data_IF_709542512785
#
_entry.id   IF_709542512785
#
_cell.length_a   1.000
_cell.length_b   1.000
_cell.length_c   1.000
_cell.angle_alpha   90.00
_cell.angle_beta   90.00
_cell.angle_gamma   90.00
#
_symmetry.space_group_name_H-M   'P 1'
#
loop_
_entity.id
_entity.type
_entity.pdbx_description
1 polymer ?
#
# COMPACT_ATOMS: atom_id res chain seq x y z
N UNK A 1 26.11 9.45 2.71
CA UNK A 1 26.04 7.98 3.31
C UNK A 1 24.97 7.86 2.15
N UNK A 2 25.33 6.42 1.46
CA UNK A 2 24.60 6.39 -0.06
C UNK A 2 23.33 5.13 1.02
N UNK A 3 22.12 6.14 0.76
CA UNK A 3 20.54 5.71 0.75
C UNK A 3 20.64 4.35 -0.07
N UNK A 4 21.35 3.31 0.32
CA UNK A 4 21.02 1.71 -0.45
C UNK A 4 19.13 2.19 -0.41
N UNK A 5 19.09 2.19 -1.69
CA UNK A 5 17.52 1.77 -2.32
C UNK A 5 17.07 0.59 -1.54
N UNK A 6 16.08 0.62 -0.58
CA UNK A 6 15.41 -0.04 0.48
C UNK A 6 15.04 -1.53 -0.58
N UNK A 7 15.68 -2.43 -0.53
CA UNK A 7 15.69 -3.35 -1.74
C UNK A 7 14.64 -4.36 -0.86
N UNK A 8 13.15 -4.33 -1.94
CA UNK A 8 12.01 -5.20 -1.94
C UNK A 8 12.81 -6.90 -1.88
N UNK A 9 12.46 -7.79 -0.73
CA UNK A 9 13.17 -9.05 -0.64
C UNK A 9 12.25 -9.84 -1.32
N UNK A 10 12.88 -9.88 -2.99
CA UNK A 10 11.98 -11.19 -3.60
C UNK A 10 13.34 -12.51 -3.97
N UNK A 11 12.97 -13.70 -3.98
CA UNK A 11 13.95 -14.62 -4.11
C UNK A 11 14.64 -14.84 -5.69
N UNK A 12 15.73 -14.43 -6.20
CA UNK A 12 15.81 -14.19 -7.61
C UNK A 12 17.18 -15.58 -7.47
N UNK A 13 16.66 -16.22 -8.31
CA UNK A 13 17.60 -17.39 -8.87
C UNK A 13 19.06 -16.82 -9.51
N UNK A 14 20.15 -17.74 -8.20
CA UNK A 14 21.75 -17.15 -9.27
C UNK A 14 22.04 -17.98 -9.33
N UNK A 15 22.96 -17.45 -10.59
CA UNK A 15 23.74 -18.96 -11.18
C UNK A 15 24.49 -19.57 -9.89
N UNK A 16 25.11 -20.91 -9.76
CA UNK A 16 25.11 -21.59 -8.80
C UNK A 16 24.80 -22.12 -7.51
N UNK A 17 23.29 -21.37 -7.27
CA UNK A 17 22.32 -21.87 -6.46
C UNK A 17 20.92 -22.21 -6.44
N UNK A 18 21.18 -23.73 -5.90
CA UNK A 18 19.48 -24.29 -5.76
C UNK A 18 18.31 -23.37 -5.37
N UNK A 19 17.26 -23.07 -5.65
CA UNK A 19 16.16 -22.53 -5.31
C UNK A 19 16.26 -22.21 -3.71
N UNK A 20 15.93 -23.54 -3.05
CA UNK A 20 15.92 -23.93 -1.86
C UNK A 20 17.18 -23.00 -1.08
N UNK A 21 18.44 -23.07 -1.30
CA UNK A 21 18.74 -22.04 -1.29
C UNK A 21 18.92 -20.16 -1.53
N UNK A 22 18.59 -20.42 -2.62
CA UNK A 22 18.05 -18.95 -2.98
C UNK A 22 17.14 -18.49 -2.20
N UNK A 23 15.72 -18.94 -1.49
CA UNK A 23 15.00 -19.06 -0.87
C UNK A 23 15.70 -18.70 0.98
N UNK A 24 16.62 -19.96 1.00
CA UNK A 24 16.93 -19.39 2.43
C UNK A 24 17.87 -18.29 2.64
N UNK A 25 18.55 -17.46 1.59
CA UNK A 25 19.57 -16.44 1.41
C UNK A 25 18.01 -14.91 1.83
N UNK A 26 17.24 -15.43 1.02
CA UNK A 26 15.96 -14.42 1.02
C UNK A 26 15.33 -14.62 2.59
N UNK A 27 15.22 -15.57 3.11
CA UNK A 27 14.92 -15.23 4.48
C UNK A 27 15.62 -14.66 5.32
N UNK A 28 17.00 -15.19 5.45
CA UNK A 28 17.53 -14.27 6.31
C UNK A 28 17.98 -12.97 5.93
N UNK A 29 17.62 -12.04 5.17
CA UNK A 29 17.55 -10.78 4.96
C UNK A 29 16.30 -10.52 5.68
N UNK A 30 15.05 -10.82 5.99
CA UNK A 30 14.00 -10.60 6.88
C UNK A 30 14.60 -10.95 8.49
N UNK A 31 14.55 -9.34 8.79
CA UNK A 31 14.84 -8.98 10.08
C UNK A 31 13.95 -8.86 10.84
N UNK A 32 13.89 -8.95 12.25
CA UNK A 32 12.47 -8.68 13.29
C UNK A 32 11.53 -7.22 12.81
N UNK A 33 10.35 -7.13 12.74
CA UNK A 33 10.36 -5.72 12.12
C UNK A 33 8.96 -6.29 11.29
N UNK A 34 7.80 -5.07 11.26
CA UNK A 34 6.55 -5.16 10.16
C UNK A 34 6.94 -5.33 8.72
N UNK A 35 5.87 -5.60 8.13
CA UNK A 35 6.41 -6.02 6.99
C UNK A 35 5.10 -5.69 5.80
N UNK A 36 5.19 -5.94 4.09
CA UNK A 36 4.06 -5.95 3.45
C UNK A 36 4.61 -6.53 2.68
N UNK A 37 3.55 -7.17 1.97
CA UNK A 37 3.67 -8.59 1.01
C UNK A 37 3.19 -7.86 -0.53
N UNK A 38 3.80 -7.97 -1.14
CA UNK A 38 3.58 -7.03 -2.89
C UNK A 38 3.92 -8.59 -3.92
N UNK A 39 3.10 -7.96 -5.10
CA UNK A 39 3.23 -9.04 -6.37
C UNK A 39 3.01 -8.25 -7.37
N UNK A 40 3.63 -8.12 -8.58
CA UNK A 40 3.56 -7.24 -9.74
C UNK A 40 3.24 -5.88 -9.84
N UNK A 41 3.11 -5.19 -8.53
CA UNK A 41 2.98 -4.04 -8.04
C UNK A 41 1.97 -4.25 -6.98
N UNK A 42 0.89 -4.76 -6.68
CA UNK A 42 -0.30 -4.73 -5.62
C UNK A 42 0.53 -5.36 -5.21
N UNK A 43 -0.40 -4.67 -3.58
CA UNK A 43 -0.14 -5.34 -1.87
C UNK A 43 -1.17 -6.37 -1.25
N UNK A 44 -0.82 -7.46 -1.16
CA UNK A 44 -1.58 -8.60 -0.52
C UNK A 44 -2.46 -7.96 0.55
N UNK A 45 -3.64 -8.40 0.46
CA UNK A 45 -4.38 -7.83 1.44
C UNK A 45 -5.22 -8.83 2.48
N UNK A 46 -5.14 -8.78 3.53
CA UNK A 46 -5.12 -9.71 4.54
C UNK A 46 -7.18 -10.19 5.00
N UNK A 47 -7.60 -11.29 4.58
CA UNK A 47 -8.94 -11.30 4.61
C UNK A 47 -9.04 -11.03 3.41
N UNK A 48 -9.22 -10.75 2.67
CA UNK A 48 -9.40 -10.69 1.09
C UNK A 48 -8.53 -11.46 -0.39
N UNK A 49 -9.45 -12.06 -0.57
CA UNK A 49 -9.22 -12.97 -1.92
C UNK A 49 -8.36 -11.76 -3.09
N UNK A 50 -7.32 -11.44 -2.70
CA UNK A 50 -6.24 -10.98 -3.60
C UNK A 50 -5.41 -9.48 -3.33
N UNK A 51 -5.05 -8.77 -4.13
CA UNK A 51 -4.05 -7.50 -4.55
C UNK A 51 -4.91 -6.27 -4.43
N UNK A 52 -4.15 -5.12 -3.94
CA UNK A 52 -5.09 -3.85 -3.89
C UNK A 52 -3.74 -3.11 -4.59
N UNK A 53 -3.91 -1.97 -5.54
CA UNK A 53 -3.13 -0.97 -5.88
C UNK A 53 -2.96 -0.17 -4.50
N UNK A 54 -3.79 0.19 -3.72
CA UNK A 54 -3.86 0.77 -2.65
C UNK A 54 -3.29 0.75 -1.37
N UNK A 55 -1.99 1.67 -0.78
CA UNK A 55 -1.25 0.81 0.02
C UNK A 55 -1.73 1.19 1.85
N UNK A 56 -2.91 1.98 1.47
CA UNK A 56 -3.91 1.93 2.76
C UNK A 56 -4.56 0.73 3.28
N UNK A 57 -4.69 -0.47 1.79
CA UNK A 57 -5.77 -1.06 2.13
C UNK A 57 -4.66 -2.85 2.46
N UNK A 58 -3.16 -2.87 2.20
CA UNK A 58 -2.94 -3.41 2.41
C UNK A 58 -2.35 -4.47 3.91
N UNK A 59 -1.81 -5.12 3.88
CA UNK A 59 -1.66 -5.84 5.36
C UNK A 59 -0.48 -6.03 5.72
N UNK A 60 -0.42 -6.00 7.05
CA UNK A 60 0.99 -6.17 7.99
C UNK A 60 1.42 -7.22 8.15
N UNK A 61 2.75 -7.28 8.14
CA UNK A 61 2.67 -8.81 8.54
C UNK A 61 3.88 -8.84 9.33
N UNK A 62 3.97 -9.49 10.48
CA UNK A 62 5.20 -10.00 11.00
C UNK A 62 6.67 -10.82 10.51
N UNK A 63 8.04 -10.67 10.76
CA UNK A 63 8.68 -11.01 9.88
C UNK A 63 8.54 -12.35 10.13
N UNK A 64 8.03 -12.97 11.28
CA UNK A 64 7.84 -14.81 10.83
C UNK A 64 6.77 -15.04 9.93
N UNK A 65 5.71 -14.32 9.81
CA UNK A 65 4.92 -14.54 8.47
C UNK A 65 5.12 -13.80 7.49
N UNK A 66 6.30 -12.77 7.63
CA UNK A 66 6.55 -12.62 6.11
C UNK A 66 7.29 -13.69 5.32
N UNK A 67 8.36 -14.18 6.69
CA UNK A 67 9.22 -15.39 5.84
C UNK A 67 8.40 -16.64 5.22
N UNK A 68 7.37 -16.88 5.66
CA UNK A 68 6.27 -18.13 4.81
C UNK A 68 5.82 -17.69 3.30
N UNK A 69 5.82 -16.32 2.92
CA UNK A 69 5.64 -15.62 1.72
C UNK A 69 6.95 -15.94 1.01
N UNK A 70 8.17 -15.61 1.11
CA UNK A 70 9.42 -15.46 0.65
C UNK A 70 9.57 -16.63 -0.49
N UNK A 71 9.41 -17.98 -0.17
CA UNK A 71 9.39 -18.55 -1.01
C UNK A 71 8.27 -19.40 -1.82
N UNK A 72 7.18 -18.31 -2.31
CA UNK A 72 5.98 -18.09 -2.91
C UNK A 72 6.94 -17.75 -4.57
N UNK A 73 6.68 -18.03 -5.60
CA UNK A 73 7.00 -17.42 -7.05
C UNK A 73 6.84 -16.39 -7.01
N UNK A 74 7.51 -15.08 -7.79
CA UNK A 74 6.79 -13.61 -7.59
C UNK A 74 6.23 -12.99 -6.71
N UNK A 75 6.31 -13.46 -5.56
CA UNK A 75 6.13 -13.10 -4.22
C UNK A 75 7.35 -11.70 -3.98
N UNK A 76 7.09 -10.78 -3.26
CA UNK A 76 8.32 -10.05 -2.52
C UNK A 76 8.31 -9.61 -1.12
N UNK A 77 8.53 -9.48 -0.30
CA UNK A 77 8.59 -9.07 1.17
C UNK A 77 8.87 -7.56 1.04
N UNK A 78 8.39 -6.66 1.32
CA UNK A 78 8.98 -5.36 1.90
C UNK A 78 9.11 -4.55 3.12
N UNK A 79 9.67 -4.37 3.69
CA UNK A 79 9.84 -3.46 5.32
C UNK A 79 9.03 -2.26 5.00
N UNK A 80 8.08 -2.17 6.40
CA UNK A 80 6.83 -1.25 6.96
C UNK A 80 7.55 0.27 6.56
N UNK A 81 9.01 0.05 7.25
CA UNK A 81 9.73 1.09 6.94
C UNK A 81 9.97 2.06 6.02
N UNK A 82 10.13 1.00 4.84
CA UNK A 82 10.26 1.62 3.35
C UNK A 82 9.18 2.07 2.70
N UNK A 83 8.02 2.02 3.08
CA UNK A 83 7.14 2.25 2.27
C UNK A 83 6.15 3.31 3.00
N UNK A 84 6.61 4.05 4.44
CA UNK A 84 6.51 5.23 5.11
C UNK A 84 6.54 6.37 4.55
N UNK A 85 7.41 6.93 3.41
CA UNK A 85 7.27 8.10 2.57
C UNK A 85 6.27 7.88 1.86
N UNK A 86 6.06 6.56 1.41
CA UNK A 86 5.02 6.80 0.21
C UNK A 86 3.99 6.61 0.76
N UNK A 87 3.74 5.93 2.20
CA UNK A 87 2.17 6.56 2.64
C UNK A 87 2.02 8.16 3.31
N UNK A 88 3.57 8.78 3.63
CA UNK A 88 3.00 10.62 3.75
C UNK A 88 2.47 10.92 2.40
N UNK A 89 3.12 10.39 0.92
CA UNK A 89 2.76 11.07 0.21
C UNK A 89 1.68 10.89 -0.09
N UNK A 90 0.57 9.61 -0.09
CA UNK A 90 -0.50 8.78 -0.52
C UNK A 90 -1.75 9.83 0.65
N UNK A 91 -0.66 10.20 1.77
CA UNK A 91 -2.09 11.08 2.63
C UNK A 91 -1.83 12.26 1.86
N UNK A 92 -0.86 13.01 1.94
CA UNK A 92 -0.80 14.23 1.05
C UNK A 92 -1.82 14.41 -0.15
N UNK A 93 -1.49 13.24 -0.81
CA UNK A 93 -2.44 13.54 -2.01
C UNK A 93 -3.98 13.75 -1.73
N UNK A 94 -4.43 12.33 -0.83
CA UNK A 94 -5.41 12.29 -0.53
C UNK A 94 -6.22 13.88 0.33
N UNK A 95 -5.30 14.11 1.14
CA UNK A 95 -5.95 14.88 1.72
C UNK A 95 -6.24 16.57 0.69
N UNK A 96 -5.84 17.10 -0.48
CA UNK A 96 -5.44 17.76 -1.42
C UNK A 96 -7.01 17.19 -2.35
N UNK A 97 -7.38 16.24 -2.34
CA UNK A 97 -8.59 15.72 -2.86
C UNK A 97 -9.24 16.24 -2.05
N UNK A 98 -9.56 15.32 -0.69
CA UNK A 98 -11.01 15.93 -0.14
C UNK A 98 -10.97 17.05 0.17
N UNK A 99 -9.75 18.04 0.11
CA UNK A 99 -10.03 19.66 0.14
C UNK A 99 -10.82 20.22 -0.90
N UNK A 100 -10.59 19.75 -2.69
CA UNK A 100 -11.57 20.17 -3.70
C UNK A 100 -12.63 19.65 -3.65
N UNK A 101 -12.95 18.10 -3.08
CA UNK A 101 -14.21 17.82 -3.22
C UNK A 101 -15.09 18.64 -2.24
N UNK A 102 -14.29 19.12 -1.15
CA UNK A 102 -15.38 19.97 -0.14
C UNK A 102 -15.74 21.47 -0.70
N UNK A 103 -14.53 21.84 -1.22
CA UNK A 103 -14.83 23.12 -2.13
C UNK A 103 -15.65 23.20 -3.28
N UNK A 104 -15.61 22.07 -4.27
CA UNK A 104 -16.89 21.37 -5.08
C UNK A 104 -18.25 21.68 -4.59
N UNK A 105 -17.80 21.13 -3.46
CA UNK A 105 -19.68 20.58 -2.62
C UNK A 105 -20.42 21.98 -2.19
N UNK A 106 -19.40 23.27 -1.71
CA UNK A 106 -19.67 24.14 -1.28
C UNK A 106 -20.32 25.15 -2.17
N UNK A 107 -19.35 25.13 -3.20
CA UNK A 107 -19.79 25.58 -4.93
C UNK A 107 -20.86 25.31 -5.58
N UNK A 108 -21.50 24.09 -5.31
CA UNK A 108 -23.28 23.60 -5.86
C UNK A 108 -23.91 24.12 -4.78
N UNK A 109 -23.57 24.15 -3.23
CA UNK A 109 -24.70 24.47 -2.49
C UNK A 109 -25.04 25.99 -2.40
N UNK A 110 -23.99 27.05 -2.64
CA UNK A 110 -24.48 28.35 -3.32
C UNK A 110 -24.86 28.38 -4.71
N UNK A 111 -25.23 27.32 -5.62
CA UNK A 111 -25.35 27.78 -6.53
C UNK A 111 -27.02 26.76 -6.70
N UNK A 112 -27.52 26.36 -5.41
CA UNK A 112 -28.47 25.64 -5.51
C UNK A 112 -29.63 26.43 -5.03
N UNK A 113 -30.35 26.40 -6.06
CA UNK A 113 -31.79 27.62 -5.80
C UNK A 113 -32.68 27.37 -4.53
N UNK A 114 -33.06 28.65 -3.85
CA UNK A 114 -33.86 28.27 -2.56
C UNK A 114 -34.72 27.08 -3.04
N UNK A 115 -34.88 26.09 -2.84
CA UNK A 115 -36.34 25.18 -2.98
C UNK A 115 -36.80 25.66 -2.06
N UNK A 116 -37.60 26.68 -1.75
CA UNK A 116 -38.61 26.53 -0.75
C UNK A 116 -38.94 28.02 -0.13
N UNK A 117 -39.43 29.40 -0.85
CA UNK A 117 -39.73 30.56 -1.07
C UNK A 117 -41.02 30.79 -2.02
N UNK A 118 -41.46 30.23 -1.98
CA UNK A 118 -42.67 30.76 -3.22
C UNK A 118 -44.05 29.44 -2.85
N UNK A 119 -45.56 30.18 -2.45
CA UNK A 119 -46.65 29.43 -2.46
C UNK A 119 -46.95 28.69 -1.20
N UNK A 120 -48.15 29.05 -0.58
CA UNK A 120 -49.50 29.69 -0.70
C UNK A 120 -49.72 30.36 0.36
N UNK A 121 -50.19 32.14 -0.20
CA UNK A 121 -51.34 32.73 0.64
C UNK A 121 -52.50 31.98 0.33
N UNK A 122 -53.26 32.11 1.13
CA UNK A 122 -54.74 32.73 1.03
C UNK A 122 -55.19 32.52 2.37
#
# INVERSE_FOLDING_TARGET
>A
MEAGMGERISVKKRAGLTWTESVAVARKRIKDGPYLISRHGGWFRPKAQGYTNHLSEAGIFTADEARRYIDVDGLSVVPAGHVITGIDWEIADLEKRLAAAKSLRAAIAQQAPAVGAAQGGE
#
